data_IF_163047037289
#
_entry.id   IF_163047037289
#
_cell.length_a   1.000
_cell.length_b   1.000
_cell.length_c   1.000
_cell.angle_alpha   90.00
_cell.angle_beta   90.00
_cell.angle_gamma   90.00
#
_symmetry.space_group_name_H-M   'P 1'
#
loop_
_entity.id
_entity.type
_entity.pdbx_description
1 polymer ?
#
# COMPACT_ATOMS: atom_id res chain seq x y z
N UNK A 1 -6.31 16.46 5.22
CA UNK A 1 -5.11 15.48 6.08
C UNK A 1 -4.05 14.80 5.38
N UNK A 2 -3.63 14.64 4.34
CA UNK A 2 -2.81 14.35 3.53
C UNK A 2 -1.99 14.96 2.83
N UNK A 3 -2.02 16.15 2.53
CA UNK A 3 -1.66 17.50 1.89
C UNK A 3 -1.02 17.95 3.00
N UNK A 4 -0.94 18.66 3.78
CA UNK A 4 0.20 19.19 5.11
C UNK A 4 1.01 18.09 5.27
N UNK A 5 1.26 17.00 5.53
CA UNK A 5 2.06 16.31 5.81
C UNK A 5 2.92 15.76 4.47
N UNK A 6 2.55 15.59 3.28
CA UNK A 6 3.65 15.88 2.11
C UNK A 6 3.89 16.85 1.96
N UNK A 7 3.60 18.19 2.14
CA UNK A 7 4.33 19.48 2.15
C UNK A 7 5.14 19.78 3.35
N UNK A 8 5.11 19.22 4.63
CA UNK A 8 6.44 19.08 5.23
C UNK A 8 7.45 18.14 4.95
N UNK A 9 6.98 16.74 4.50
CA UNK A 9 7.93 15.92 3.98
C UNK A 9 9.00 16.80 3.07
N UNK A 10 8.24 17.21 1.66
CA UNK A 10 8.97 17.99 1.13
C UNK A 10 10.07 18.92 1.38
N UNK A 11 9.05 19.60 2.02
CA UNK A 11 10.26 21.02 2.53
C UNK A 11 11.29 20.41 3.60
N UNK A 12 11.45 19.39 4.33
CA UNK A 12 12.80 18.40 4.81
C UNK A 12 13.61 18.50 3.99
N UNK A 13 12.91 17.43 2.73
CA UNK A 13 13.82 16.61 2.14
C UNK A 13 14.37 17.73 1.14
N UNK A 14 13.34 18.59 0.92
CA UNK A 14 14.28 19.88 0.19
C UNK A 14 15.66 20.54 1.05
N UNK A 15 15.38 20.92 1.95
CA UNK A 15 16.76 21.33 2.75
C UNK A 15 17.54 20.31 2.73
N UNK A 16 17.68 19.10 3.16
CA UNK A 16 18.11 18.01 3.20
C UNK A 16 19.48 17.89 1.29
N UNK A 17 19.42 18.26 0.69
CA UNK A 17 19.42 18.12 -1.32
C UNK A 17 19.76 19.73 -1.30
N UNK A 18 19.22 20.67 -1.16
CA UNK A 18 19.62 22.15 -1.56
C UNK A 18 18.35 22.46 -2.50
N UNK A 19 17.38 21.76 -2.90
CA UNK A 19 16.34 22.10 -3.71
C UNK A 19 14.88 22.34 -3.14
N UNK A 20 13.97 23.34 -3.53
CA UNK A 20 12.72 23.38 -2.59
C UNK A 20 11.96 22.88 -4.31
N UNK A 21 12.53 22.31 -4.81
CA UNK A 21 11.52 21.80 -5.99
C UNK A 21 10.40 20.57 -5.59
N UNK A 22 9.13 21.20 -5.69
CA UNK A 22 8.20 20.59 -5.02
C UNK A 22 7.72 19.81 -6.89
N UNK A 23 7.83 18.05 -6.89
CA UNK A 23 7.93 17.14 -8.37
C UNK A 23 6.10 17.12 -8.17
N UNK A 24 6.07 17.74 -9.00
CA UNK A 24 4.53 17.92 -10.11
C UNK A 24 4.39 16.65 -10.51
N UNK A 25 2.98 16.01 -10.47
CA UNK A 25 2.73 15.16 -11.18
C UNK A 25 2.72 15.71 -12.84
N UNK A 26 2.40 15.02 -13.59
CA UNK A 26 1.79 15.20 -14.79
C UNK A 26 0.56 16.54 -15.07
N UNK A 27 -0.25 16.06 -14.28
CA UNK A 27 -1.40 16.65 -13.55
C UNK A 27 -0.81 18.21 -12.59
N UNK A 28 0.16 18.21 -12.57
CA UNK A 28 -0.09 19.80 -11.57
C UNK A 28 -0.13 19.62 -10.32
N UNK A 29 -0.30 18.34 -9.90
CA UNK A 29 -0.61 17.94 -8.04
C UNK A 29 1.08 17.77 -7.53
N UNK A 30 1.27 18.06 -6.05
CA UNK A 30 2.42 18.08 -5.32
C UNK A 30 2.47 16.68 -5.21
N UNK A 31 3.14 15.86 -6.12
CA UNK A 31 3.61 14.39 -5.22
C UNK A 31 5.26 14.63 -4.04
N UNK A 32 5.04 13.64 -3.38
CA UNK A 32 5.91 13.70 -2.40
C UNK A 32 7.15 12.91 -2.73
N UNK A 33 8.37 13.55 -2.47
CA UNK A 33 9.88 13.34 -2.73
C UNK A 33 10.21 11.85 -3.03
N UNK A 34 9.25 11.59 -1.48
CA UNK A 34 9.82 10.22 -1.09
C UNK A 34 8.45 9.63 -0.88
N UNK A 35 8.04 8.61 -1.54
CA UNK A 35 7.15 7.21 -1.79
C UNK A 35 6.77 7.14 -0.07
N UNK A 36 5.58 7.77 0.52
CA UNK A 36 5.53 7.56 1.88
C UNK A 36 4.27 6.05 2.31
N UNK A 37 3.99 5.48 1.03
CA UNK A 37 2.85 4.48 1.28
C UNK A 37 3.32 2.86 2.22
N UNK A 38 2.35 2.58 3.03
CA UNK A 38 2.72 1.53 3.16
C UNK A 38 2.46 0.15 3.01
N UNK A 39 3.54 -0.44 2.74
CA UNK A 39 3.40 -1.78 2.15
C UNK A 39 2.32 -3.06 3.17
N UNK A 40 2.81 -2.56 4.39
CA UNK A 40 2.03 -3.46 5.37
C UNK A 40 1.21 -2.31 6.26
N UNK A 41 0.13 -2.60 6.34
CA UNK A 41 -0.92 -1.42 7.45
C UNK A 41 -1.17 -2.26 8.86
N UNK A 42 -0.17 -3.20 9.04
CA UNK A 42 -0.53 -3.82 10.52
C UNK A 42 0.70 -3.10 11.40
N UNK A 43 0.52 -2.84 12.40
CA UNK A 43 2.22 -2.18 13.61
C UNK A 43 2.23 -3.50 14.23
N UNK A 44 1.47 -4.57 14.42
CA UNK A 44 2.21 -5.62 15.33
C UNK A 44 1.82 -6.94 14.49
N UNK A 45 2.59 -7.99 14.79
CA UNK A 45 1.83 -9.46 14.19
C UNK A 45 0.81 -9.99 15.07
N UNK A 46 0.57 -9.71 16.06
CA UNK A 46 -0.47 -10.39 16.24
C UNK A 46 -1.55 -9.71 15.98
N UNK A 47 -2.17 -8.05 15.31
CA UNK A 47 -2.90 -7.69 14.68
C UNK A 47 -2.57 -8.38 13.38
N UNK A 48 -1.61 -8.66 12.61
CA UNK A 48 -1.92 -9.41 11.31
C UNK A 48 -2.41 -10.99 11.44
N UNK A 49 -1.66 -11.11 12.71
CA UNK A 49 -2.29 -12.83 12.66
C UNK A 49 -4.09 -12.95 12.59
N UNK A 50 -4.95 -11.98 13.79
CA UNK A 50 -5.64 -11.94 13.56
C UNK A 50 -6.68 -11.41 12.64
N UNK A 51 -6.41 -10.35 11.44
CA UNK A 51 -6.88 -10.19 9.99
C UNK A 51 -6.33 -11.66 9.49
N UNK A 52 -5.72 -11.94 9.50
CA UNK A 52 -5.23 -13.43 8.65
C UNK A 52 -6.18 -14.39 8.89
N UNK A 53 -6.49 -14.93 10.08
CA UNK A 53 -7.14 -15.78 10.87
C UNK A 53 -8.29 -15.87 10.68
N UNK A 54 -8.73 -14.36 10.92
CA UNK A 54 -10.64 -13.50 10.34
C UNK A 54 -10.81 -13.52 8.82
N UNK A 55 -10.28 -13.37 7.95
CA UNK A 55 -9.80 -13.45 6.54
C UNK A 55 -10.00 -14.74 6.13
N UNK A 56 -8.83 -16.10 6.48
CA UNK A 56 -8.68 -17.82 6.10
C UNK A 56 -10.75 -17.82 6.78
N UNK A 57 -10.99 -17.71 7.57
CA UNK A 57 -12.16 -18.34 8.31
C UNK A 57 -13.25 -18.10 6.98
N UNK A 58 -13.76 -15.99 6.96
CA UNK A 58 -14.63 -15.70 6.19
C UNK A 58 -14.30 -16.45 4.47
N UNK A 59 -12.88 -16.87 3.70
CA UNK A 59 -12.52 -17.48 2.59
C UNK A 59 -13.48 -18.84 2.66
N UNK A 60 -12.95 -19.46 3.86
CA UNK A 60 -13.20 -21.41 4.10
C UNK A 60 -14.88 -20.95 4.05
N UNK A 61 -15.50 -19.95 4.36
CA UNK A 61 -17.01 -19.83 4.34
C UNK A 61 -17.66 -19.57 3.36
N UNK A 62 -17.22 -18.76 2.80
CA UNK A 62 -17.79 -18.21 1.38
C UNK A 62 -17.64 -19.42 0.43
N UNK A 63 -16.23 -20.25 0.27
CA UNK A 63 -15.60 -21.28 -0.60
C UNK A 63 -16.83 -22.19 -0.65
N UNK A 64 -17.33 -22.50 0.65
CA UNK A 64 -18.11 -23.93 0.82
C UNK A 64 -19.40 -23.67 0.39
N UNK A 65 -19.64 -22.39 0.98
CA UNK A 65 -21.34 -21.61 0.37
C UNK A 65 -21.27 -22.01 -1.59
N UNK A 66 -20.40 -20.91 -2.31
CA UNK A 66 -19.97 -21.54 -3.66
C UNK A 66 -20.44 -22.70 -4.32
N UNK A 67 -19.24 -23.43 -3.22
CA UNK A 67 -19.19 -25.17 -3.94
C UNK A 67 -20.72 -25.90 -3.78
N UNK A 68 -21.64 -25.29 -2.71
CA UNK A 68 -22.69 -25.69 -2.47
C UNK A 68 -24.03 -25.27 -3.35
N UNK A 69 -23.55 -24.16 -3.84
CA UNK A 69 -24.24 -23.29 -4.65
C UNK A 69 -24.32 -23.57 -6.60
N UNK A 70 -23.24 -23.52 -6.76
CA UNK A 70 -22.59 -24.00 -8.58
C UNK A 70 -22.12 -25.08 -8.60
N UNK A 71 -23.39 -25.41 -9.47
CA UNK A 71 -22.98 -26.95 -10.13
C UNK A 71 -21.34 -27.31 -10.53
N UNK A 72 -21.34 -27.98 -9.93
CA UNK A 72 -19.90 -28.67 -9.99
C UNK A 72 -19.90 -30.67 -11.14
N UNK A 73 -19.36 -30.65 -11.76
CA UNK A 73 -20.07 -32.02 -12.84
C UNK A 73 -20.05 -33.03 -11.98
N UNK A 74 -19.03 -33.03 -10.87
CA UNK A 74 -18.83 -34.54 -10.15
C UNK A 74 -20.12 -34.34 -9.38
N UNK A 75 -20.58 -33.43 -9.10
CA UNK A 75 -21.98 -33.64 -8.17
C UNK A 75 -23.62 -32.84 -8.69
N UNK A 76 -23.42 -32.82 -9.90
CA UNK A 76 -24.36 -32.29 -10.73
C UNK A 76 -25.47 -33.71 -11.02
N UNK A 77 -25.69 -34.35 -10.11
CA UNK A 77 -27.20 -35.23 -10.44
C UNK A 77 -28.58 -34.29 -11.09
N UNK A 78 -29.24 -35.26 -11.69
CA UNK A 78 -30.51 -34.61 -11.91
C UNK A 78 -31.48 -34.17 -11.09
N UNK A 79 -31.30 -34.70 -9.63
CA UNK A 79 -32.42 -35.16 -8.78
C UNK A 79 -31.32 -33.63 -7.92
N UNK A 80 -30.39 -33.21 -7.62
CA UNK A 80 -29.56 -32.09 -7.00
C UNK A 80 -30.39 -30.79 -8.11
N UNK A 81 -30.14 -30.77 -9.44
CA UNK A 81 -30.63 -29.79 -10.28
C UNK A 81 -31.92 -29.19 -10.09
N UNK A 82 -33.33 -30.58 -10.08
CA UNK A 82 -34.26 -30.38 -9.84
C UNK A 82 -34.90 -29.23 -8.54
N UNK A 83 -33.81 -29.75 -7.52
CA UNK A 83 -33.82 -29.66 -6.16
C UNK A 83 -33.25 -28.06 -5.68
N UNK A 84 -32.30 -27.48 -6.72
CA UNK A 84 -32.10 -26.48 -6.74
C UNK A 84 -33.00 -25.48 -7.33
N UNK A 85 -33.53 -25.99 -8.58
CA UNK A 85 -34.58 -24.93 -9.11
C UNK A 85 -36.08 -25.05 -7.96
N UNK A 86 -36.19 -26.13 -7.23
CA UNK A 86 -37.24 -25.56 -6.46
C UNK A 86 -36.84 -24.69 -5.04
N UNK A 87 -35.65 -24.75 -4.97
CA UNK A 87 -34.62 -24.07 -3.92
C UNK A 87 -35.00 -22.30 -4.87
N UNK A 88 -34.52 -22.43 -5.42
CA UNK A 88 -34.73 -20.85 -6.47
C UNK A 88 -36.30 -19.63 -6.51
N UNK A 89 -36.68 -20.92 -6.72
CA UNK A 89 -38.57 -20.78 -6.79
C UNK A 89 -39.04 -20.37 -5.51
N UNK A 90 -38.53 -21.06 -4.33
CA UNK A 90 -38.81 -20.90 -3.12
C UNK A 90 -38.17 -19.36 -2.74
N UNK A 91 -36.76 -19.01 -2.60
CA UNK A 91 -36.25 -18.21 -1.72
C UNK A 91 -36.86 -16.78 -3.01
N UNK A 92 -36.64 -16.84 -4.13
CA UNK A 92 -37.25 -15.60 -5.00
C UNK A 92 -38.61 -15.05 -4.89
N UNK A 93 -39.17 -16.41 -4.80
CA UNK A 93 -41.11 -16.06 -3.80
C UNK A 93 -40.94 -15.23 -2.63
N UNK A 94 -39.89 -15.78 -1.65
CA UNK A 94 -39.38 -15.43 -0.11
C UNK A 94 -38.90 -13.86 -0.40
N UNK A 95 -38.67 -13.41 -0.77
CA UNK A 95 -37.69 -12.36 -2.01
C UNK A 95 -38.63 -11.39 -1.75
N UNK A 96 -39.29 -11.27 -3.07
CA UNK A 96 -39.86 -10.59 -3.52
C UNK A 96 -41.27 -10.23 -2.19
N UNK A 97 -42.19 -11.48 -1.37
CA UNK A 97 -42.50 -10.68 -0.60
C UNK A 97 -41.89 -9.80 0.30
N UNK A 98 -40.79 -9.65 0.88
CA UNK A 98 -39.90 -9.05 1.49
C UNK A 98 -39.99 -7.27 1.08
N UNK A 99 -39.68 -7.29 -0.18
CA UNK A 99 -39.43 -5.86 -0.58
C UNK A 99 -40.77 -5.06 -0.54
N UNK A 100 -42.15 -5.67 -0.77
CA UNK A 100 -43.55 -5.37 -0.53
C UNK A 100 -43.41 -4.41 0.97
N UNK A 101 -42.91 -5.00 1.73
CA UNK A 101 -42.96 -4.43 3.63
C UNK A 101 -41.92 -3.63 3.37
N UNK A 102 -40.74 -2.86 2.65
CA UNK A 102 -39.63 -2.51 3.10
C UNK A 102 -39.94 -0.51 2.63
N UNK A 103 -39.63 -0.15 3.48
CA UNK A 103 -39.12 1.91 3.12
C UNK A 103 -37.68 1.48 2.89
N UNK A 104 -37.66 3.14 1.91
CA UNK A 104 -36.70 3.20 1.15
C UNK A 104 -35.70 4.44 1.60
N UNK A 105 -35.64 4.24 3.19
CA UNK A 105 -34.46 5.51 3.47
C UNK A 105 -33.22 5.97 3.22
N UNK A 106 -33.00 4.92 2.71
CA UNK A 106 -31.20 4.78 2.27
C UNK A 106 -30.75 4.25 0.58
N UNK A 107 -29.68 4.84 0.47
CA UNK A 107 -28.87 4.14 -1.24
C UNK A 107 -28.79 2.56 -1.05
N UNK A 108 -28.93 2.62 0.63
CA UNK A 108 -28.31 1.36 0.46
C UNK A 108 -29.55 0.22 0.20
N UNK A 109 -30.79 0.72 0.72
CA UNK A 109 -31.90 0.03 0.70
C UNK A 109 -32.65 -0.05 -0.77
N UNK A 110 -32.17 0.96 -0.79
CA UNK A 110 -32.35 1.07 -2.98
C UNK A 110 -31.51 -0.17 -3.90
N UNK A 111 -30.44 0.05 -3.16
CA UNK A 111 -29.48 -1.15 -3.98
C UNK A 111 -30.13 -2.61 -3.23
N UNK A 112 -30.32 -2.56 -2.25
CA UNK A 112 -30.81 -4.11 -2.15
C UNK A 112 -31.96 -4.37 -3.09
N UNK A 113 -33.10 -3.19 -2.85
CA UNK A 113 -34.83 -3.59 -3.59
C UNK A 113 -34.29 -3.85 -4.79
N UNK A 114 -32.99 -3.03 -5.56
CA UNK A 114 -32.71 -3.84 -7.31
C UNK A 114 -32.31 -4.81 -7.18
N UNK A 115 -31.78 -5.41 -6.28
CA UNK A 115 -31.02 -6.97 -6.20
C UNK A 115 -32.46 -8.25 -5.86
N UNK A 116 -33.37 -7.51 -5.58
CA UNK A 116 -34.85 -8.49 -5.08
C UNK A 116 -35.35 -7.93 -6.54
N UNK A 117 -35.92 -7.31 -6.84
CA UNK A 117 -36.54 -6.46 -7.99
C UNK A 117 -36.22 -7.21 -9.41
N UNK A 118 -34.49 -7.75 -9.72
CA UNK A 118 -33.95 -8.32 -10.91
C UNK A 118 -33.45 -9.39 -10.59
N UNK A 119 -33.30 -9.97 -9.72
CA UNK A 119 -33.03 -11.78 -9.16
C UNK A 119 -32.46 -11.98 -8.24
N UNK A 120 -33.41 -12.05 -6.91
CA UNK A 120 -32.86 -11.97 -5.51
C UNK A 120 -31.21 -13.30 -5.84
N UNK A 121 -32.04 -14.27 -6.12
CA UNK A 121 -31.06 -15.58 -5.63
C UNK A 121 -29.96 -15.65 -6.56
N UNK A 122 -29.87 -15.26 -7.97
CA UNK A 122 -28.90 -15.02 -8.55
C UNK A 122 -28.04 -13.66 -8.70
N UNK A 123 -28.47 -12.72 -8.04
CA UNK A 123 -27.78 -11.69 -7.74
C UNK A 123 -27.11 -12.03 -6.52
N UNK A 124 -27.75 -12.79 -5.10
CA UNK A 124 -27.09 -12.91 -4.21
C UNK A 124 -25.71 -13.71 -4.68
N UNK A 125 -25.86 -14.67 -5.33
CA UNK A 125 -25.04 -15.57 -5.67
C UNK A 125 -23.83 -15.05 -6.47
N UNK A 126 -23.83 -14.15 -7.16
CA UNK A 126 -23.31 -13.45 -7.99
C UNK A 126 -22.22 -12.89 -6.78
N UNK A 127 -23.09 -11.98 -5.79
CA UNK A 127 -22.16 -11.31 -4.88
C UNK A 127 -21.15 -11.90 -4.43
N UNK A 128 -21.67 -13.57 -3.78
CA UNK A 128 -21.12 -14.12 -2.72
C UNK A 128 -20.08 -14.52 -3.85
N UNK A 129 -20.07 -14.89 -4.60
CA UNK A 129 -18.91 -15.03 -5.61
C UNK A 129 -17.77 -13.86 -5.57
N UNK A 130 -18.27 -12.37 -5.92
CA UNK A 130 -17.22 -11.58 -6.06
C UNK A 130 -16.59 -11.32 -4.75
N UNK A 131 -17.65 -11.04 -3.07
CA UNK A 131 -17.32 -11.33 -2.39
C UNK A 131 -15.55 -12.29 -2.16
N UNK A 132 -16.08 -13.43 -2.68
CA UNK A 132 -14.84 -14.99 -2.23
C UNK A 132 -13.70 -14.25 -3.08
N UNK A 133 -13.67 -13.85 -4.11
CA UNK A 133 -12.54 -13.17 -5.07
C UNK A 133 -11.93 -13.02 -4.35
N UNK A 134 -12.59 -11.12 -3.87
CA UNK A 134 -11.83 -9.92 -2.90
C UNK A 134 -11.06 -10.33 -1.94
N UNK A 135 -12.18 -11.47 -0.89
CA UNK A 135 -11.53 -11.91 -0.10
C UNK A 135 -9.95 -13.11 0.13
N UNK A 136 -10.22 -13.62 -1.04
CA UNK A 136 -9.45 -14.65 -1.41
C UNK A 136 -8.05 -13.73 -1.72
N UNK A 137 -8.38 -13.07 -2.90
CA UNK A 137 -7.02 -11.67 -2.90
C UNK A 137 -6.41 -11.59 -1.77
N UNK A 138 -7.34 -10.83 -0.83
CA UNK A 138 -6.38 -10.26 0.33
C UNK A 138 -5.92 -11.17 1.35
N UNK A 139 -5.82 -12.82 1.34
CA UNK A 139 -5.87 -13.87 1.48
C UNK A 139 -4.61 -13.86 1.37
N UNK A 140 -4.29 -13.91 -0.01
CA UNK A 140 -3.00 -14.01 -1.11
C UNK A 140 -2.03 -13.27 -0.50
N UNK A 141 -2.72 -11.85 -0.57
CA UNK A 141 -1.23 -10.54 0.01
C UNK A 141 -1.32 -10.80 1.56
N UNK A 142 -2.02 -11.27 2.08
CA UNK A 142 -1.69 -11.70 3.65
C UNK A 142 -0.67 -12.64 3.96
N UNK A 143 -1.27 -13.32 2.94
CA UNK A 143 0.31 -14.64 2.80
C UNK A 143 1.73 -14.35 2.37
N UNK A 144 1.86 -13.78 1.41
CA UNK A 144 3.03 -13.10 0.88
C UNK A 144 3.41 -12.10 1.71
N UNK A 145 3.06 -11.29 2.38
CA UNK A 145 3.47 -10.48 3.62
C UNK A 145 3.74 -11.24 4.74
N UNK A 146 3.21 -12.41 5.08
CA UNK A 146 3.66 -13.11 5.96
C UNK A 146 5.35 -13.78 5.34
N UNK A 147 5.20 -14.19 4.38
CA UNK A 147 6.65 -14.78 4.16
C UNK A 147 7.79 -13.39 4.32
N UNK A 148 7.05 -12.50 3.80
CA UNK A 148 8.07 -11.47 3.85
C UNK A 148 8.65 -10.57 4.74
N UNK A 149 7.51 -10.45 5.59
CA UNK A 149 7.55 -9.45 7.10
C UNK A 149 7.88 -10.30 8.39
N UNK A 150 7.40 -11.67 8.35
CA UNK A 150 6.85 -12.21 9.90
C UNK A 150 7.76 -13.85 10.02
N UNK A 151 8.49 -13.67 9.29
CA UNK A 151 9.45 -14.72 9.49
C UNK A 151 9.90 -15.43 10.02
N UNK A 152 10.90 -13.99 10.85
CA UNK A 152 11.46 -13.52 12.23
C UNK A 152 10.59 -13.84 13.74
N UNK A 153 11.22 -14.32 14.23
CA UNK A 153 10.59 -14.68 15.78
C UNK A 153 10.75 -13.63 16.93
N UNK A 154 11.44 -12.58 16.34
CA UNK A 154 11.94 -11.55 17.20
C UNK A 154 11.44 -10.18 16.58
N UNK A 155 9.63 -9.62 16.67
CA UNK A 155 9.17 -8.02 16.40
C UNK A 155 9.31 -7.79 15.42
N UNK A 156 8.33 -7.42 15.08
CA UNK A 156 8.01 -6.93 13.40
C UNK A 156 9.70 -6.36 12.91
N UNK A 157 10.40 -6.21 11.99
CA UNK A 157 11.37 -5.91 11.48
C UNK A 157 10.61 -4.34 11.52
N UNK A 158 11.29 -3.46 11.75
CA UNK A 158 10.70 -2.03 11.61
C UNK A 158 10.80 -1.80 9.89
N UNK A 159 10.22 -2.54 9.47
CA UNK A 159 10.19 -2.59 7.43
C UNK A 159 10.03 -0.93 7.12
N UNK A 160 8.69 0.30 7.58
CA UNK A 160 8.30 1.09 7.00
C UNK A 160 9.50 1.95 7.79
N UNK A 161 9.84 2.00 8.99
CA UNK A 161 11.00 2.92 8.83
C UNK A 161 12.35 2.71 8.38
N UNK A 162 12.76 1.38 7.90
CA UNK A 162 13.94 1.03 6.88
C UNK A 162 13.16 1.27 5.63
N UNK A 163 12.28 0.99 5.03
CA UNK A 163 11.83 1.31 3.51
C UNK A 163 11.53 2.99 3.58
N UNK A 164 11.18 3.44 4.53
CA UNK A 164 11.39 5.01 4.31
C UNK A 164 12.69 5.53 4.42
N UNK A 165 13.95 5.25 5.42
CA UNK A 165 14.90 5.18 5.18
C UNK A 165 15.50 5.38 4.29
N UNK A 166 15.14 3.66 3.26
CA UNK A 166 16.04 3.78 2.52
C UNK A 166 15.45 4.64 0.85
N UNK A 167 14.52 4.78 0.57
CA UNK A 167 13.62 6.04 0.03
C UNK A 167 14.94 7.11 0.05
N UNK A 168 14.69 7.76 1.12
CA UNK A 168 15.56 9.11 1.64
C UNK A 168 16.69 9.22 1.25
N UNK A 169 17.06 7.76 1.32
CA UNK A 169 19.03 7.82 0.99
C UNK A 169 19.22 7.73 -0.26
N UNK A 170 17.95 6.85 -0.85
CA UNK A 170 18.42 6.86 -2.69
C UNK A 170 17.89 8.21 -3.27
N UNK A 171 17.12 8.99 -2.60
CA UNK A 171 16.75 10.50 -3.20
C UNK A 171 18.26 11.16 -3.10
N UNK A 172 19.00 10.96 -1.81
CA UNK A 172 20.02 11.83 -1.37
C UNK A 172 20.74 11.82 -2.15
N UNK A 173 21.14 10.04 -3.00
CA UNK A 173 22.29 9.74 -2.72
C UNK A 173 22.32 10.09 -4.40
N UNK A 174 20.89 10.29 -4.86
CA UNK A 174 21.10 10.12 -6.56
C UNK A 174 20.79 12.28 -6.95
N UNK A 175 20.16 12.25 -5.53
CA UNK A 175 20.31 14.11 -5.73
C UNK A 175 22.01 14.63 -5.88
N UNK A 176 22.57 14.69 -4.64
CA UNK A 176 24.21 14.42 -4.43
C UNK A 176 25.25 14.00 -5.09
N UNK A 177 24.92 13.03 -5.61
CA UNK A 177 26.04 11.83 -6.34
C UNK A 177 26.78 11.17 -4.88
N UNK A 178 26.51 11.49 -3.91
CA UNK A 178 27.40 10.97 -2.82
C UNK A 178 26.80 10.00 -1.67
N UNK A 179 27.26 9.21 -1.25
CA UNK A 179 26.97 8.54 -0.28
C UNK A 179 26.34 9.02 1.06
N UNK A 180 24.72 8.73 1.57
CA UNK A 180 24.28 9.16 2.84
C UNK A 180 25.45 8.91 3.71
N UNK A 181 26.03 9.76 4.87
CA UNK A 181 26.56 9.48 6.18
C UNK A 181 25.68 9.48 7.40
N UNK A 182 26.36 8.61 8.86
CA UNK A 182 25.36 8.15 9.46
C UNK A 182 26.11 8.40 11.06
N UNK A 183 26.05 9.74 11.68
CA UNK A 183 26.82 9.77 12.86
C UNK A 183 25.50 9.79 13.75
N UNK A 184 26.35 9.97 15.55
CA UNK A 184 25.67 10.22 17.03
C UNK A 184 26.13 11.45 17.37
N UNK A 185 25.94 11.97 18.00
CA UNK A 185 26.63 13.15 18.75
C UNK A 185 26.89 12.63 20.15
N UNK A 186 28.15 13.03 20.31
CA UNK A 186 28.63 12.53 21.70
C UNK A 186 28.02 12.76 23.36
N UNK A 187 27.09 13.95 23.32
CA UNK A 187 26.51 14.44 24.05
C UNK A 187 24.95 14.28 24.40
N UNK A 188 24.24 13.49 23.41
CA UNK A 188 23.06 12.90 23.47
C UNK A 188 22.87 11.99 22.06
N UNK A 189 22.13 11.29 22.35
CA UNK A 189 21.87 10.19 21.32
C UNK A 189 20.86 10.10 20.48
N UNK A 190 21.23 11.73 19.76
CA UNK A 190 20.92 12.17 18.53
C UNK A 190 21.47 12.49 17.03
N UNK A 191 21.21 11.70 15.95
CA UNK A 191 21.50 11.99 14.53
C UNK A 191 22.88 13.38 14.37
N UNK A 192 23.83 13.09 14.61
CA UNK A 192 25.10 14.19 14.01
C UNK A 192 24.87 14.54 12.77
N UNK A 193 24.63 13.73 12.02
CA UNK A 193 24.42 14.20 10.36
C UNK A 193 23.56 14.51 9.96
N UNK A 194 23.00 15.67 8.73
CA UNK A 194 21.95 16.08 7.86
C UNK A 194 21.23 15.21 7.63
N UNK A 195 21.52 14.11 6.92
CA UNK A 195 21.01 12.99 6.64
C UNK A 195 20.52 12.38 7.63
N UNK A 196 20.89 12.08 8.68
CA UNK A 196 20.16 11.42 10.24
C UNK A 196 19.14 12.61 11.00
N UNK A 197 19.45 13.70 10.79
CA UNK A 197 18.47 14.64 11.33
C UNK A 197 16.98 14.74 10.62
N UNK A 198 17.34 14.77 9.33
CA UNK A 198 16.98 14.66 7.94
C UNK A 198 15.63 13.65 8.56
N UNK A 199 15.98 12.13 8.80
CA UNK A 199 15.21 10.82 8.76
C UNK A 199 14.47 11.10 10.22
N UNK A 200 15.15 11.55 11.03
CA UNK A 200 14.59 11.37 12.22
C UNK A 200 13.03 12.66 12.09
N UNK A 201 13.63 14.04 11.65
CA UNK A 201 12.69 14.98 11.48
C UNK A 201 11.02 14.14 10.52
N UNK A 202 11.70 13.05 9.48
CA UNK A 202 10.66 12.69 8.63
C UNK A 202 9.95 11.11 9.14
N UNK A 203 10.72 10.69 10.41
CA UNK A 203 10.11 9.94 11.22
C UNK A 203 8.90 10.48 12.14
N UNK A 204 9.55 11.79 12.88
CA UNK A 204 8.03 12.34 13.63
C UNK A 204 7.16 12.83 12.70
N UNK A 205 6.90 13.10 11.52
CA UNK A 205 6.08 13.40 10.60
C UNK A 205 5.41 12.24 10.11
N UNK A 206 6.05 11.32 10.10
CA UNK A 206 5.25 10.53 10.19
C UNK A 206 4.63 9.17 10.96
N UNK A 207 5.02 9.25 12.16
CA UNK A 207 4.78 9.08 13.34
C UNK A 207 5.40 7.60 13.49
N UNK A 208 6.45 7.61 12.91
CA UNK A 208 7.02 6.48 13.09
C UNK A 208 8.42 6.01 14.18
N UNK A 209 7.85 5.13 15.50
CA UNK A 209 8.22 4.84 16.77
C UNK A 209 9.70 3.90 16.69
N UNK A 210 10.20 4.11 15.44
CA UNK A 210 11.27 3.29 15.15
C UNK A 210 12.67 4.24 15.82
N UNK A 211 13.52 3.37 15.95
CA UNK A 211 15.30 3.46 16.05
C UNK A 211 15.50 4.23 15.12
N UNK A 212 15.98 5.49 14.48
CA UNK A 212 16.53 6.16 13.47
C UNK A 212 17.70 5.29 13.60
N UNK A 213 18.65 5.06 14.59
CA UNK A 213 20.28 4.66 14.38
C UNK A 213 19.88 3.25 13.54
N UNK A 214 18.95 2.36 14.20
CA UNK A 214 19.16 1.11 13.53
C UNK A 214 18.42 1.09 11.63
N UNK A 215 17.37 1.90 11.42
CA UNK A 215 17.20 2.15 9.70
C UNK A 215 18.11 2.63 9.52
N UNK A 216 19.20 4.07 9.78
CA UNK A 216 20.15 4.88 9.17
C UNK A 216 21.19 3.59 9.08
N UNK A 217 21.63 3.31 9.53
CA UNK A 217 22.56 1.76 9.55
C UNK A 217 22.36 0.63 8.60
N UNK A 218 21.34 0.56 8.91
CA UNK A 218 20.92 -0.84 7.56
C UNK A 218 21.12 -0.45 6.23
N UNK A 219 20.35 1.16 6.35
CA UNK A 219 20.60 1.31 4.58
C UNK A 219 22.00 2.15 3.88
N UNK A 220 22.78 2.05 5.13
CA UNK A 220 23.90 2.24 4.54
C UNK A 220 24.69 0.91 3.83
N UNK A 221 23.89 0.29 3.69
CA UNK A 221 24.60 -1.22 3.96
C UNK A 221 23.60 -1.71 2.26
N UNK A 222 23.12 -1.29 2.34
CA UNK A 222 21.65 -1.45 1.32
C UNK A 222 22.47 -0.80 -0.18
N UNK A 223 22.75 0.31 0.19
CA UNK A 223 23.37 1.37 -1.19
C UNK A 223 24.19 0.99 -2.46
N UNK A 224 23.51 0.39 -3.43
CA UNK A 224 24.71 0.31 -4.71
C UNK A 224 24.92 1.17 -5.33
N UNK A 225 26.43 1.43 -5.99
CA UNK A 225 26.69 2.32 -6.77
C UNK A 225 25.90 2.94 -7.88
N UNK A 226 24.84 1.53 -8.36
CA UNK A 226 24.12 2.62 -9.54
C UNK A 226 23.14 3.54 -9.10
N UNK A 227 22.97 3.65 -7.39
CA UNK A 227 21.92 4.72 -6.66
C UNK A 227 22.33 6.00 -6.61
N UNK A 228 23.81 6.07 -6.64
CA UNK A 228 24.45 6.98 -6.95
C UNK A 228 24.45 7.79 -8.58
N UNK A 229 24.05 7.25 -9.71
CA UNK A 229 23.80 7.54 -10.87
C UNK A 229 22.52 8.75 -10.80
N UNK A 230 22.46 9.55 -11.47
CA UNK A 230 21.16 10.76 -11.38
C UNK A 230 20.17 9.98 -12.39
N UNK A 231 19.27 9.53 -12.16
CA UNK A 231 17.68 8.94 -12.60
C UNK A 231 18.05 9.41 -14.39
N UNK A 232 18.26 8.34 -14.70
CA UNK A 232 18.31 8.09 -16.34
C UNK A 232 16.72 8.12 -17.05
N UNK A 233 16.14 9.31 -17.45
CA UNK A 233 14.70 9.43 -18.06
C UNK A 233 14.76 8.05 -18.80
N UNK A 234 14.37 7.34 -18.53
CA UNK A 234 13.87 5.82 -19.76
C UNK A 234 13.91 6.14 -21.05
N UNK A 235 12.81 7.49 -21.30
CA UNK A 235 12.40 7.66 -22.63
C UNK A 235 13.44 8.78 -23.18
N UNK A 236 14.30 9.28 -22.51
CA UNK A 236 15.60 9.76 -23.28
C UNK A 236 17.24 8.51 -23.37
N UNK A 237 16.72 7.67 -22.47
CA UNK A 237 17.27 6.60 -22.89
C UNK A 237 17.06 5.86 -23.98
N UNK A 238 15.83 5.69 -24.86
CA UNK A 238 15.12 5.25 -25.65
C UNK A 238 15.61 5.94 -26.75
N UNK A 239 15.42 7.10 -26.66
CA UNK A 239 15.40 8.36 -27.90
C UNK A 239 17.03 8.76 -28.32
N UNK A 240 17.93 8.49 -27.61
CA UNK A 240 19.28 8.62 -27.74
C UNK A 240 19.52 10.22 -27.61
N UNK A 241 18.53 11.16 -26.60
CA UNK A 241 18.76 12.16 -26.58
C UNK A 241 19.85 12.67 -25.52
N UNK A 242 20.72 13.52 -25.31
CA UNK A 242 21.76 13.99 -24.72
C UNK A 242 21.26 14.17 -23.30
N UNK A 243 22.30 13.82 -22.66
CA UNK A 243 22.35 14.12 -21.13
C UNK A 243 21.60 15.69 -20.87
N UNK A 244 20.90 16.02 -20.13
CA UNK A 244 20.56 17.22 -19.50
C UNK A 244 21.74 17.19 -18.58
N UNK A 245 22.65 18.35 -18.91
CA UNK A 245 23.87 18.93 -17.74
C UNK A 245 23.51 19.30 -16.73
N UNK A 246 23.94 18.55 -15.87
CA UNK A 246 23.51 19.28 -14.60
C UNK A 246 24.05 20.83 -14.62
N UNK A 247 22.09 21.24 -13.58
CA UNK A 247 22.35 23.16 -14.11
C UNK A 247 23.76 23.55 -13.12
N UNK A 248 24.51 23.36 -13.60
CA UNK A 248 25.98 24.52 -12.91
C UNK A 248 25.58 25.84 -12.42
N UNK A 249 24.56 26.11 -11.74
CA UNK A 249 24.26 27.40 -10.68
C UNK A 249 25.32 27.66 -9.90
N UNK A 250 26.38 27.03 -9.99
CA UNK A 250 27.21 27.33 -8.68
C UNK A 250 28.47 27.56 -9.27
N UNK A 251 28.65 28.66 -10.20
CA UNK A 251 30.10 28.76 -11.06
C UNK A 251 29.33 29.81 -11.54
N UNK A 252 28.43 30.70 -11.12
CA UNK A 252 28.07 32.23 -11.67
C UNK A 252 28.11 33.18 -10.10
N UNK A 253 28.71 32.81 -9.37
CA UNK A 253 29.07 33.68 -8.57
C UNK A 253 30.31 33.62 -7.51
N UNK A 254 31.48 32.82 -8.38
CA UNK A 254 32.78 33.38 -8.13
C UNK A 254 33.54 34.18 -9.00
N UNK A 255 32.84 35.12 -9.75
CA UNK A 255 33.48 35.61 -11.01
C UNK A 255 32.59 37.60 -11.12
N UNK A 256 32.86 38.01 -10.12
CA UNK A 256 32.90 39.34 -9.98
C UNK A 256 33.39 40.15 -8.57
#
# INVERSE_FOLDING_TARGET
>A
MTDDRIEAINSVVGRLIGREAKPLTLLGMPTPMIDISRANLHESKKEFLVEKAAVETVVEGLKSIVEQIVPSEEKDTPERKAMMQRLQIAIETKALQQVRHRNLDSAMDLAIKNIFETGFYFGSMRLIIAMYLIFNERLSELKEQEAQFWTVSSRPPNYYARTIALRLARVYARETGKRPTFGMSREGNFPSTDFGRTLEEVFRILEIKASVRNAATWVLDQLSEDDLRPARNALAAYLDLPEPKPSGLLNALSGR
#
